data_IF_276108500561
#
_entry.id   IF_276108500561
#
_cell.length_a   1.000
_cell.length_b   1.000
_cell.length_c   1.000
_cell.angle_alpha   90.00
_cell.angle_beta   90.00
_cell.angle_gamma   90.00
#
_symmetry.space_group_name_H-M   'P 1'
#
loop_
_entity.id
_entity.type
_entity.pdbx_description
1 polymer ?
#
# COMPACT_ATOMS: atom_id res chain seq x y z
N UNK A 1 -19.16 -25.77 42.37
CA UNK A 1 -17.98 -25.52 43.20
C UNK A 1 -16.71 -25.31 42.50
N UNK A 2 -16.16 -24.02 42.81
CA UNK A 2 -14.90 -23.64 42.30
C UNK A 2 -14.97 -23.07 40.61
N UNK A 3 -15.35 -21.81 41.01
CA UNK A 3 -14.48 -20.53 39.89
C UNK A 3 -13.11 -20.66 39.23
N UNK A 4 -12.88 -20.52 38.33
CA UNK A 4 -11.33 -19.94 38.36
C UNK A 4 -11.29 -18.71 37.17
N UNK A 5 -10.68 -17.54 37.46
CA UNK A 5 -10.90 -16.38 37.31
C UNK A 5 -9.78 -16.17 36.72
N UNK A 6 -9.90 -15.81 35.60
CA UNK A 6 -8.64 -15.69 34.28
C UNK A 6 -8.34 -13.87 34.55
N UNK A 7 -7.47 -13.51 35.48
CA UNK A 7 -6.67 -11.86 35.63
C UNK A 7 -6.31 -11.82 33.88
N UNK A 8 -6.89 -10.76 33.42
CA UNK A 8 -6.58 -10.21 32.20
C UNK A 8 -5.81 -8.76 32.65
N UNK A 9 -4.73 -8.62 32.63
CA UNK A 9 -3.90 -7.29 33.05
C UNK A 9 -3.98 -6.38 31.55
N UNK A 10 -4.65 -5.24 32.07
CA UNK A 10 -5.14 -4.17 30.30
C UNK A 10 -3.93 -3.46 31.15
N UNK A 11 -2.17 -3.08 30.39
CA UNK A 11 -1.90 -1.42 30.60
C UNK A 11 -2.30 -0.85 29.39
N UNK A 12 -3.05 0.04 30.62
CA UNK A 12 -2.99 1.34 30.05
C UNK A 12 -2.25 2.34 30.22
N UNK A 13 -1.23 2.53 29.35
CA UNK A 13 -0.29 4.16 29.53
C UNK A 13 -1.00 4.91 29.11
N UNK A 14 -1.11 5.66 30.15
CA UNK A 14 -1.82 7.39 30.73
C UNK A 14 -0.63 8.15 30.80
N UNK A 15 -0.68 9.25 29.39
CA UNK A 15 0.37 9.86 29.36
C UNK A 15 -0.21 11.23 30.33
N UNK A 16 0.70 11.71 31.40
CA UNK A 16 0.51 12.79 31.48
C UNK A 16 1.23 13.89 31.70
N UNK A 17 0.40 15.09 31.40
CA UNK A 17 1.18 16.55 31.29
C UNK A 17 1.25 16.55 32.99
N UNK A 18 2.24 17.37 32.82
CA UNK A 18 2.91 17.89 34.22
C UNK A 18 2.99 19.44 33.71
N UNK A 19 1.97 20.45 34.18
CA UNK A 19 2.12 21.69 34.22
C UNK A 19 2.59 21.84 35.79
N UNK A 20 3.83 22.49 35.61
CA UNK A 20 4.11 23.22 37.34
C UNK A 20 3.78 24.37 37.60
N UNK A 21 2.91 24.27 38.55
CA UNK A 21 2.15 25.90 39.47
C UNK A 21 2.82 25.89 40.56
N UNK A 22 3.77 26.97 41.09
CA UNK A 22 4.80 27.14 42.56
C UNK A 22 3.58 27.35 43.03
N UNK A 23 3.52 27.21 44.73
CA UNK A 23 2.89 27.81 45.76
C UNK A 23 3.83 27.33 46.68
N UNK A 24 4.07 28.19 47.72
CA UNK A 24 4.91 28.50 48.48
C UNK A 24 4.28 27.91 50.11
N UNK A 25 4.85 27.86 50.81
CA UNK A 25 4.98 27.48 52.11
C UNK A 25 3.66 27.56 53.02
N UNK A 26 4.00 26.38 54.31
CA UNK A 26 4.72 26.77 55.26
C UNK A 26 4.67 25.53 56.38
N UNK A 27 5.67 25.49 57.09
CA UNK A 27 5.69 24.81 58.42
C UNK A 27 5.51 23.35 58.68
N UNK A 28 6.31 22.67 59.22
CA UNK A 28 7.10 21.95 60.25
C UNK A 28 6.04 21.04 60.62
N UNK A 29 6.46 19.56 60.04
CA UNK A 29 5.98 18.04 61.68
C UNK A 29 7.56 16.83 60.99
N UNK A 30 8.41 17.06 61.50
CA UNK A 30 9.51 15.87 61.53
C UNK A 30 8.63 14.76 61.81
N UNK A 31 8.67 13.72 61.09
CA UNK A 31 8.55 12.19 61.29
C UNK A 31 9.40 11.36 60.28
N UNK A 32 10.64 10.61 61.24
CA UNK A 32 11.59 10.20 60.59
C UNK A 32 10.64 8.19 60.11
N UNK A 33 10.56 7.86 58.79
CA UNK A 33 10.55 6.98 58.45
C UNK A 33 11.19 6.48 56.73
N UNK A 34 12.29 5.82 57.02
CA UNK A 34 13.40 5.76 56.11
C UNK A 34 12.94 4.99 55.02
N UNK A 35 12.57 5.68 54.04
CA UNK A 35 11.74 5.23 52.91
C UNK A 35 13.08 5.59 51.70
N UNK A 36 13.61 3.83 51.00
CA UNK A 36 14.23 3.91 49.91
C UNK A 36 13.60 4.75 48.88
N UNK A 37 14.73 5.31 48.15
CA UNK A 37 14.00 5.99 46.97
C UNK A 37 14.43 4.85 45.85
N UNK A 38 13.18 4.89 45.77
CA UNK A 38 13.33 3.75 44.06
C UNK A 38 14.29 4.59 43.06
N UNK A 39 15.63 4.34 42.81
CA UNK A 39 16.08 4.90 41.84
C UNK A 39 15.04 4.45 40.69
N UNK A 40 14.72 5.52 40.26
CA UNK A 40 14.00 5.13 38.61
C UNK A 40 15.58 5.19 37.28
N UNK A 41 15.69 3.32 37.12
CA UNK A 41 16.51 3.55 36.29
C UNK A 41 16.04 4.42 35.12
N UNK A 42 16.53 5.94 34.61
CA UNK A 42 16.61 5.88 32.99
C UNK A 42 16.80 5.32 32.25
N UNK A 43 16.87 4.28 31.60
CA UNK A 43 17.17 3.19 31.05
C UNK A 43 17.75 4.25 29.63
N UNK A 44 18.50 4.92 29.33
CA UNK A 44 18.75 5.01 28.68
C UNK A 44 18.89 4.30 27.25
N UNK A 45 18.09 5.21 25.94
CA UNK A 45 18.02 4.85 24.49
C UNK A 45 19.01 3.95 24.23
N UNK A 46 18.95 3.39 23.25
CA UNK A 46 20.19 2.45 22.29
C UNK A 46 20.61 3.75 20.99
N UNK A 47 21.80 3.75 20.49
CA UNK A 47 21.27 4.43 19.45
C UNK A 47 20.72 4.51 18.49
N UNK A 48 20.03 3.21 17.84
CA UNK A 48 19.09 2.60 17.00
C UNK A 48 18.10 3.04 17.43
N UNK A 49 17.81 3.26 18.94
CA UNK A 49 16.34 3.85 18.89
C UNK A 49 15.97 5.21 19.07
N UNK A 50 17.41 6.01 19.38
CA UNK A 50 17.75 7.12 19.51
C UNK A 50 17.23 7.82 18.06
N UNK A 51 18.31 6.96 16.60
CA UNK A 51 18.02 7.77 15.21
C UNK A 51 16.56 6.94 14.90
N UNK A 52 16.03 5.86 15.39
CA UNK A 52 14.71 5.96 14.79
C UNK A 52 13.43 6.85 15.75
N UNK A 53 13.65 7.46 17.14
CA UNK A 53 12.78 8.03 17.35
C UNK A 53 13.14 9.90 16.74
N UNK A 54 14.23 9.98 16.23
CA UNK A 54 15.02 11.46 14.97
C UNK A 54 13.62 11.32 13.72
N UNK A 55 14.07 10.26 13.27
CA UNK A 55 12.98 9.89 12.32
C UNK A 55 11.39 9.94 12.16
N UNK A 56 10.91 9.43 13.16
CA UNK A 56 9.76 9.33 13.29
C UNK A 56 9.14 11.05 13.86
N UNK A 57 10.21 11.67 14.78
CA UNK A 57 9.66 13.25 14.95
C UNK A 57 10.01 14.04 13.37
N UNK A 58 10.79 13.67 12.99
CA UNK A 58 10.70 14.07 11.26
C UNK A 58 9.75 13.97 10.59
N UNK A 59 9.32 13.06 10.45
CA UNK A 59 7.96 12.53 9.89
C UNK A 59 6.55 13.13 10.36
N UNK A 60 6.54 13.11 12.05
CA UNK A 60 5.79 14.01 11.88
C UNK A 60 5.62 15.41 12.35
N UNK A 61 7.06 16.11 11.89
CA UNK A 61 7.23 17.61 11.70
C UNK A 61 6.35 18.13 10.10
N UNK A 62 7.22 16.96 9.17
CA UNK A 62 6.53 16.81 7.81
C UNK A 62 5.13 16.94 7.98
N UNK A 63 4.67 16.29 8.52
CA UNK A 63 2.64 15.75 8.57
C UNK A 63 2.21 17.24 8.84
N UNK A 64 2.82 17.32 9.82
CA UNK A 64 2.16 19.03 10.95
C UNK A 64 2.17 20.30 10.02
N UNK A 65 3.02 20.18 9.33
CA UNK A 65 2.83 20.92 7.82
C UNK A 65 1.99 21.30 6.77
N UNK A 66 1.64 19.69 6.49
CA UNK A 66 0.77 19.71 5.30
C UNK A 66 -0.51 20.27 5.96
N UNK A 67 -1.68 20.44 4.46
CA UNK A 67 -2.99 20.91 4.93
C UNK A 67 -3.66 19.62 4.98
N UNK A 68 -5.01 19.74 5.52
CA UNK A 68 -6.15 18.26 5.18
C UNK A 68 -5.86 17.85 4.15
N UNK A 69 -6.27 18.87 2.91
CA UNK A 69 -6.26 18.79 1.54
C UNK A 69 -5.17 17.98 0.92
N UNK A 70 -4.02 18.33 1.46
CA UNK A 70 -2.25 17.89 0.88
C UNK A 70 -2.52 16.13 1.72
N UNK A 71 -3.19 16.54 2.69
CA UNK A 71 -2.76 14.63 3.13
C UNK A 71 -3.96 13.73 3.01
N UNK A 72 -5.21 13.97 2.45
CA UNK A 72 -6.47 13.53 2.11
C UNK A 72 -5.83 13.08 0.63
N UNK A 73 -5.12 14.26 -0.39
CA UNK A 73 -4.77 14.18 -1.88
C UNK A 73 -3.18 12.99 -1.89
N UNK A 74 -2.81 12.80 -0.91
CA UNK A 74 -1.53 12.04 -0.63
C UNK A 74 -2.23 10.53 -0.36
N UNK A 75 -3.58 10.29 0.14
CA UNK A 75 -4.02 9.22 0.27
C UNK A 75 -4.74 8.36 -1.08
N UNK A 76 -5.06 9.24 -2.40
CA UNK A 76 -5.56 9.01 -3.24
C UNK A 76 -4.37 8.36 -4.61
N UNK A 77 -5.03 7.22 -5.04
CA UNK A 77 -4.46 6.73 -6.09
C UNK A 77 -5.01 6.99 -7.63
N UNK A 78 -4.68 7.72 -8.30
CA UNK A 78 -5.49 8.14 -9.65
C UNK A 78 -4.92 7.51 -10.92
N UNK A 79 -5.76 7.64 -11.63
CA UNK A 79 -5.13 6.91 -13.77
C UNK A 79 -4.67 8.88 -13.57
N UNK A 80 -3.70 8.18 -14.81
CA UNK A 80 -3.24 9.43 -15.54
C UNK A 80 -3.38 9.29 -16.91
N UNK A 81 -3.74 10.01 -17.95
CA UNK A 81 -4.05 9.91 -19.50
C UNK A 81 -2.34 9.88 -19.76
N UNK A 82 -2.58 9.72 -21.29
CA UNK A 82 -1.65 10.00 -22.06
C UNK A 82 -0.21 9.14 -22.09
N UNK A 83 0.80 9.46 -23.17
CA UNK A 83 2.17 8.56 -23.13
C UNK A 83 2.93 10.03 -22.82
N UNK A 84 2.91 11.12 -22.88
CA UNK A 84 4.11 12.07 -22.89
C UNK A 84 3.79 13.12 -21.69
N UNK A 85 4.59 13.92 -21.13
CA UNK A 85 4.54 14.86 -19.99
C UNK A 85 3.55 15.52 -20.59
N UNK A 86 3.60 15.92 -21.76
CA UNK A 86 3.36 17.66 -22.50
C UNK A 86 1.76 17.05 -22.85
N UNK A 87 0.84 15.64 -22.75
CA UNK A 87 -0.55 15.49 -22.79
C UNK A 87 -1.28 15.89 -21.60
N UNK A 88 -0.31 16.26 -20.63
CA UNK A 88 -0.99 16.43 -19.06
C UNK A 88 -0.70 18.22 -19.09
N UNK A 89 -1.91 18.89 -18.40
CA UNK A 89 -1.69 19.96 -18.43
C UNK A 89 -2.14 20.19 -16.53
N UNK A 90 -1.56 20.69 -16.00
CA UNK A 90 -1.87 21.34 -14.67
C UNK A 90 -2.02 22.58 -14.26
N UNK A 91 -2.90 23.18 -13.35
CA UNK A 91 -3.26 24.41 -12.81
C UNK A 91 -2.25 24.31 -11.44
N UNK A 92 -1.19 24.42 -11.60
CA UNK A 92 -0.07 24.29 -10.18
C UNK A 92 -0.71 25.53 -8.95
N UNK A 93 -1.35 26.21 -9.35
CA UNK A 93 -2.53 27.19 -7.76
C UNK A 93 -3.15 26.74 -7.55
N UNK A 94 -3.79 25.68 -8.13
CA UNK A 94 -5.05 25.10 -7.52
C UNK A 94 -5.04 23.41 -7.46
N UNK A 95 -3.53 23.02 -7.66
CA UNK A 95 -3.28 21.61 -7.96
C UNK A 95 -3.06 20.63 -6.74
N UNK A 96 -3.98 20.03 -5.90
CA UNK A 96 -3.74 19.14 -5.00
C UNK A 96 -3.13 17.77 -5.38
N UNK A 97 -1.24 17.24 -5.26
CA UNK A 97 -0.82 16.41 -5.41
C UNK A 97 -1.38 14.94 -4.84
N UNK A 98 -1.77 14.05 -6.37
CA UNK A 98 -2.19 12.73 -5.65
C UNK A 98 -1.28 11.73 -4.74
N UNK A 99 -1.13 11.31 -3.75
CA UNK A 99 -0.57 9.75 -3.68
C UNK A 99 0.36 9.20 -4.44
N UNK A 100 -0.18 8.56 -6.01
CA UNK A 100 0.06 8.01 -6.80
C UNK A 100 -0.90 7.84 -7.92
N UNK A 101 -0.16 7.18 -9.31
CA UNK A 101 -0.66 7.42 -10.43
C UNK A 101 -0.83 5.62 -10.74
N UNK A 102 -2.00 4.87 -11.12
CA UNK A 102 -2.20 3.50 -11.23
C UNK A 102 -1.95 4.15 -12.98
N UNK A 103 -1.23 3.34 -14.02
CA UNK A 103 -0.36 3.21 -15.16
C UNK A 103 -1.04 1.78 -15.74
N UNK A 104 -1.64 2.35 -16.84
CA UNK A 104 -2.38 1.13 -17.89
C UNK A 104 -1.60 1.07 -19.15
N UNK A 105 -1.46 0.17 -19.54
CA UNK A 105 -0.93 -0.54 -20.80
C UNK A 105 -1.15 0.37 -22.06
N UNK A 106 -1.96 1.94 -22.33
CA UNK A 106 -2.37 2.39 -23.32
C UNK A 106 -1.55 3.50 -22.62
N UNK A 107 -0.60 4.01 -21.05
CA UNK A 107 0.77 4.64 -21.21
C UNK A 107 1.85 4.16 -21.62
N UNK A 108 2.14 3.16 -22.23
CA UNK A 108 2.90 2.58 -22.78
C UNK A 108 3.88 2.53 -23.80
N UNK A 109 4.35 3.59 -24.63
CA UNK A 109 4.61 2.64 -26.49
C UNK A 109 6.15 2.08 -26.52
N UNK A 110 6.65 2.36 -25.58
CA UNK A 110 7.95 1.58 -25.75
C UNK A 110 8.79 1.61 -23.98
N UNK A 111 9.95 1.01 -23.76
CA UNK A 111 10.33 1.12 -22.38
C UNK A 111 11.54 2.78 -22.11
N UNK A 112 11.58 3.44 -23.57
CA UNK A 112 12.52 4.83 -23.24
C UNK A 112 11.51 5.48 -22.96
N UNK A 113 10.40 5.64 -23.97
CA UNK A 113 8.86 6.86 -23.99
C UNK A 113 8.24 6.27 -22.20
N UNK A 114 8.21 4.86 -21.58
CA UNK A 114 7.98 5.02 -20.51
C UNK A 114 9.03 5.46 -19.43
N UNK A 115 10.06 5.28 -19.60
CA UNK A 115 10.95 6.17 -18.67
C UNK A 115 11.12 7.64 -18.28
N UNK A 116 10.74 8.04 -19.32
CA UNK A 116 11.00 9.32 -19.64
C UNK A 116 9.25 10.13 -19.34
N UNK A 117 8.33 9.11 -19.56
CA UNK A 117 7.10 9.78 -18.94
C UNK A 117 7.01 9.55 -17.28
N UNK A 118 7.10 8.73 -17.17
CA UNK A 118 7.15 8.63 -15.44
C UNK A 118 8.31 9.59 -15.11
N UNK A 119 10.22 9.56 -15.34
CA UNK A 119 10.68 10.59 -14.95
C UNK A 119 10.29 12.49 -15.17
N UNK A 120 9.88 12.46 -16.27
CA UNK A 120 9.27 13.74 -16.97
C UNK A 120 8.17 14.40 -15.65
N UNK A 121 7.47 13.80 -15.16
CA UNK A 121 6.16 13.85 -14.33
C UNK A 121 6.99 13.78 -13.02
N UNK A 122 7.51 13.16 -12.81
CA UNK A 122 8.42 13.25 -11.08
C UNK A 122 9.25 14.20 -11.20
N UNK A 123 10.06 14.69 -12.42
CA UNK A 123 10.93 16.23 -11.98
C UNK A 123 9.90 17.11 -12.05
N UNK A 124 8.80 17.30 -12.89
CA UNK A 124 7.78 18.58 -13.28
C UNK A 124 7.43 18.80 -11.42
N UNK A 125 7.01 17.80 -10.76
CA UNK A 125 6.17 17.72 -9.15
C UNK A 125 7.69 18.27 -8.19
N UNK A 126 9.04 17.72 -8.59
CA UNK A 126 10.39 18.29 -7.77
C UNK A 126 10.55 19.53 -8.34
N UNK A 127 10.39 20.28 -9.86
CA UNK A 127 10.29 21.74 -9.74
C UNK A 127 9.27 22.98 -9.29
N UNK A 128 8.12 22.12 -9.24
CA UNK A 128 7.12 22.98 -8.63
C UNK A 128 7.03 22.78 -7.21
N UNK A 129 7.64 21.99 -6.03
CA UNK A 129 7.51 22.06 -4.73
C UNK A 129 6.92 21.18 -4.07
N UNK A 130 6.09 20.05 -4.86
CA UNK A 130 5.21 18.98 -4.56
C UNK A 130 5.76 18.24 -4.87
N UNK A 131 4.69 17.29 -3.91
CA UNK A 131 4.83 15.89 -3.36
C UNK A 131 5.29 14.71 -4.36
N UNK A 132 6.28 14.38 -4.49
CA UNK A 132 6.46 13.43 -5.64
C UNK A 132 5.61 12.51 -5.49
N UNK A 133 4.84 11.93 -6.90
CA UNK A 133 4.18 10.58 -6.92
C UNK A 133 4.24 9.12 -7.33
N UNK A 134 3.96 8.09 -6.25
CA UNK A 134 4.60 7.13 -6.76
C UNK A 134 3.71 6.22 -8.31
N UNK A 135 4.23 5.56 -8.85
CA UNK A 135 4.00 5.22 -9.98
C UNK A 135 3.55 3.56 -9.70
N UNK A 136 2.09 2.93 -10.09
CA UNK A 136 2.15 1.95 -9.60
C UNK A 136 1.27 1.32 -11.05
N UNK A 137 1.48 -0.36 -11.24
CA UNK A 137 0.86 -1.22 -12.29
C UNK A 137 0.49 -2.65 -11.50
N UNK A 138 -0.44 -2.89 -12.42
CA UNK A 138 -1.30 -4.49 -12.67
C UNK A 138 0.10 -5.23 -13.20
N UNK A 139 1.02 -5.63 -12.71
CA UNK A 139 1.91 -6.87 -13.55
C UNK A 139 1.74 -8.16 -12.54
N UNK A 140 1.03 -8.68 -12.96
CA UNK A 140 1.07 -9.91 -12.68
C UNK A 140 1.63 -11.23 -13.11
N UNK A 141 1.79 -10.89 -14.59
CA UNK A 141 1.70 -11.62 -15.52
C UNK A 141 0.66 -12.35 -16.31
N UNK A 142 1.12 -12.97 -17.24
CA UNK A 142 -0.12 -13.60 -18.31
C UNK A 142 -1.42 -12.31 -18.68
N UNK A 143 -2.31 -12.91 -18.35
CA UNK A 143 -3.58 -12.13 -18.73
C UNK A 143 -3.43 -10.85 -18.18
N UNK A 144 -3.40 -10.76 -16.57
CA UNK A 144 -3.30 -9.15 -16.50
C UNK A 144 -1.84 -9.23 -16.78
N UNK A 145 -1.30 -8.12 -17.45
CA UNK A 145 0.54 -7.76 -17.88
C UNK A 145 -0.19 -6.87 -18.58
N UNK A 146 0.22 -5.43 -17.97
CA UNK A 146 0.16 -4.19 -18.59
C UNK A 146 1.36 -3.66 -19.05
N UNK A 147 2.49 -3.96 -19.01
CA UNK A 147 4.12 -3.89 -19.43
C UNK A 147 3.88 -5.09 -20.85
N UNK A 148 2.80 -5.51 -21.49
CA UNK A 148 3.01 -7.09 -22.52
C UNK A 148 3.31 -6.43 -23.63
N UNK A 149 3.46 -5.56 -24.16
CA UNK A 149 3.85 -4.98 -25.46
C UNK A 149 5.49 -4.18 -25.24
N UNK A 150 5.87 -3.97 -23.72
CA UNK A 150 6.98 -2.86 -23.47
C UNK A 150 8.22 -3.66 -22.95
N UNK A 151 7.38 -4.66 -22.29
CA UNK A 151 8.83 -5.42 -21.29
C UNK A 151 8.76 -6.81 -21.87
N UNK A 152 9.94 -7.75 -21.48
CA UNK A 152 9.89 -9.19 -21.48
C UNK A 152 8.46 -9.57 -21.25
N UNK A 153 8.88 -10.72 -22.37
CA UNK A 153 7.37 -11.55 -21.72
C UNK A 153 7.16 -12.32 -20.21
N UNK A 154 6.46 -12.13 -19.29
CA UNK A 154 6.16 -12.74 -18.28
C UNK A 154 5.02 -13.55 -17.85
N UNK A 155 4.85 -14.85 -17.79
CA UNK A 155 4.12 -15.93 -18.09
C UNK A 155 3.04 -15.58 -16.63
N UNK A 156 1.75 -16.42 -16.97
CA UNK A 156 0.76 -16.13 -15.77
C UNK A 156 1.74 -17.07 -14.35
N UNK A 157 0.93 -16.50 -13.53
CA UNK A 157 1.06 -17.22 -11.86
C UNK A 157 1.11 -18.79 -11.96
N UNK A 158 0.08 -19.32 -12.77
CA UNK A 158 -0.09 -20.32 -13.08
C UNK A 158 0.90 -21.57 -13.79
N UNK A 159 1.00 -20.90 -15.24
CA UNK A 159 2.13 -21.40 -15.77
C UNK A 159 3.80 -20.99 -15.15
N UNK A 160 3.84 -20.21 -14.30
CA UNK A 160 5.09 -20.22 -13.76
C UNK A 160 5.47 -21.45 -12.56
N UNK A 161 3.88 -21.51 -11.90
CA UNK A 161 4.22 -22.37 -10.53
C UNK A 161 3.96 -23.94 -11.51
N UNK A 162 3.65 -24.37 -12.52
CA UNK A 162 3.70 -25.45 -13.24
C UNK A 162 4.56 -26.06 -13.82
N UNK A 163 5.38 -25.48 -14.65
CA UNK A 163 6.45 -24.90 -15.37
C UNK A 163 7.98 -25.02 -14.60
N UNK A 164 8.15 -24.03 -13.52
CA UNK A 164 9.28 -23.67 -13.01
C UNK A 164 9.28 -24.15 -11.49
N UNK A 165 10.59 -24.55 -11.13
CA UNK A 165 11.12 -24.25 -10.34
C UNK A 165 11.33 -23.25 -9.75
N UNK A 166 11.49 -23.28 -8.13
CA UNK A 166 11.94 -22.40 -7.30
C UNK A 166 13.08 -21.16 -8.04
N UNK A 167 13.95 -21.45 -8.29
CA UNK A 167 14.64 -20.88 -8.50
C UNK A 167 14.95 -19.84 -9.68
N UNK A 168 14.12 -20.94 -10.89
CA UNK A 168 13.61 -20.26 -12.38
C UNK A 168 12.41 -19.10 -11.96
N UNK A 169 11.69 -19.75 -11.14
CA UNK A 169 10.55 -18.75 -10.93
C UNK A 169 11.38 -17.48 -10.64
N UNK A 170 12.23 -17.36 -9.17
CA UNK A 170 12.39 -15.96 -8.99
C UNK A 170 13.49 -15.57 -10.30
N UNK A 171 14.01 -15.97 -10.57
CA UNK A 171 14.87 -15.38 -12.13
C UNK A 171 14.20 -14.59 -12.85
N UNK A 172 12.65 -15.00 -13.32
CA UNK A 172 11.82 -14.60 -14.29
C UNK A 172 11.45 -13.16 -13.24
N UNK A 173 10.80 -13.49 -12.36
CA UNK A 173 10.35 -12.06 -11.43
C UNK A 173 11.74 -11.24 -10.88
N UNK A 174 12.41 -11.23 -11.07
CA UNK A 174 13.92 -10.36 -11.06
C UNK A 174 14.09 -9.76 -11.95
N UNK A 175 14.11 -10.38 -13.56
CA UNK A 175 13.89 -9.68 -14.82
C UNK A 175 12.82 -9.02 -14.86
N UNK A 176 11.62 -8.97 -13.98
CA UNK A 176 10.14 -8.46 -14.26
C UNK A 176 10.45 -7.09 -13.48
N UNK A 177 10.55 -7.27 -12.21
CA UNK A 177 11.02 -6.08 -11.36
C UNK A 177 12.09 -4.98 -11.26
N UNK A 178 12.87 -5.55 -12.12
CA UNK A 178 14.45 -4.64 -12.28
C UNK A 178 13.71 -4.03 -14.08
N UNK A 179 12.90 -4.55 -14.61
CA UNK A 179 12.36 -3.97 -16.00
C UNK A 179 11.37 -2.53 -15.16
N UNK A 180 10.39 -3.03 -14.03
CA UNK A 180 9.19 -2.11 -13.39
C UNK A 180 10.07 -0.94 -12.58
N UNK A 181 10.94 -1.47 -11.83
CA UNK A 181 12.00 0.09 -11.04
C UNK A 181 12.74 0.71 -12.12
N UNK A 182 13.27 0.47 -13.42
CA UNK A 182 13.84 1.14 -14.49
C UNK A 182 13.25 1.77 -15.23
N UNK A 183 11.85 2.28 -15.08
CA UNK A 183 10.48 2.32 -16.15
C UNK A 183 9.79 3.18 -14.89
N UNK A 184 10.62 3.37 -13.52
CA UNK A 184 10.38 4.43 -12.67
C UNK A 184 8.68 3.75 -11.54
N UNK A 185 8.59 2.72 -12.05
CA UNK A 185 7.86 2.05 -11.26
C UNK A 185 7.71 1.66 -10.03
N UNK A 186 7.36 2.08 -9.13
CA UNK A 186 7.55 1.96 -7.29
C UNK A 186 6.49 0.65 -6.38
N UNK A 187 5.40 0.74 -7.54
CA UNK A 187 4.77 -0.03 -6.57
C UNK A 187 3.82 -1.48 -7.98
N UNK A 188 3.85 -2.62 -7.33
CA UNK A 188 3.04 -3.23 -8.41
C UNK A 188 2.10 -4.31 -7.32
N UNK A 189 1.00 -4.35 -7.90
CA UNK A 189 -0.40 -5.09 -7.43
C UNK A 189 -0.14 -6.19 -7.93
N UNK A 190 0.64 -6.78 -7.36
CA UNK A 190 0.46 -8.11 -7.05
C UNK A 190 1.89 -8.65 -5.73
N UNK A 191 1.45 -10.06 -5.82
CA UNK A 191 1.04 -11.33 -6.84
C UNK A 191 -0.55 -11.52 -6.68
N UNK A 192 -1.50 -12.12 -6.92
CA UNK A 192 -2.75 -13.02 -6.35
C UNK A 192 -1.93 -13.52 -5.56
N UNK A 193 -2.73 -13.62 -4.10
CA UNK A 193 -2.45 -14.69 -3.23
C UNK A 193 -3.35 -15.21 -2.90
N UNK A 194 -4.40 -15.78 -3.77
CA UNK A 194 -6.05 -16.84 -3.71
C UNK A 194 -5.73 -18.02 -4.10
N UNK A 195 -6.20 -18.68 -3.33
CA UNK A 195 -5.89 -20.33 -3.79
C UNK A 195 -7.43 -20.54 -4.51
N UNK A 196 -6.51 -21.30 -5.98
CA UNK A 196 -7.90 -21.44 -6.58
C UNK A 196 -8.43 -22.84 -6.28
N UNK A 197 -10.17 -22.40 -6.20
CA UNK A 197 -11.06 -23.24 -6.05
C UNK A 197 -12.15 -23.32 -7.08
N UNK A 198 -13.28 -24.58 -6.86
CA UNK A 198 -14.23 -24.23 -8.31
C UNK A 198 -14.99 -22.87 -8.01
N UNK A 199 -15.38 -22.25 -6.95
CA UNK A 199 -15.77 -21.03 -6.50
C UNK A 199 -15.11 -19.60 -7.47
N UNK A 200 -13.82 -19.47 -7.68
CA UNK A 200 -13.14 -18.49 -7.70
C UNK A 200 -12.47 -18.77 -9.21
N UNK A 201 -12.81 -20.46 -9.80
CA UNK A 201 -11.61 -20.57 -10.91
C UNK A 201 -12.24 -19.45 -12.39
N UNK A 202 -13.76 -19.28 -12.55
CA UNK A 202 -13.95 -18.13 -13.47
C UNK A 202 -13.42 -17.26 -13.28
N UNK A 203 -12.94 -16.24 -12.22
CA UNK A 203 -12.63 -15.05 -11.81
C UNK A 203 -11.05 -15.34 -12.28
N UNK A 204 -10.69 -16.09 -11.65
CA UNK A 204 -9.07 -15.85 -11.00
C UNK A 204 -8.15 -16.89 -12.63
N UNK A 205 -9.18 -18.03 -12.81
CA UNK A 205 -8.15 -18.36 -14.15
C UNK A 205 -6.78 -18.84 -13.90
N UNK A 206 -6.13 -18.18 -14.66
CA UNK A 206 -4.51 -18.15 -14.93
C UNK A 206 -3.39 -17.39 -13.82
N UNK A 207 -4.68 -16.61 -13.09
CA UNK A 207 -3.87 -15.51 -12.23
C UNK A 207 -3.17 -16.15 -10.68
N UNK A 208 -3.89 -16.78 -10.27
CA UNK A 208 -3.65 -18.14 -9.07
C UNK A 208 -2.43 -19.02 -9.82
N UNK A 209 -1.96 -19.21 -8.55
CA UNK A 209 -0.70 -19.46 -8.93
C UNK A 209 -1.13 -21.38 -8.57
N UNK A 210 -2.25 -21.21 -8.00
CA UNK A 210 -2.79 -23.09 -7.62
C UNK A 210 -3.61 -22.91 -6.51
N UNK A 211 -2.73 -24.47 -5.80
CA UNK A 211 -3.13 -24.62 -4.55
C UNK A 211 -2.85 -24.41 -3.80
N UNK A 212 -2.93 -24.29 -2.37
CA UNK A 212 -2.31 -23.75 -0.88
C UNK A 212 -0.75 -23.76 -0.88
N UNK A 213 -0.36 -25.02 -1.58
CA UNK A 213 1.44 -24.99 -0.98
C UNK A 213 2.15 -24.17 -2.16
N UNK A 214 1.61 -24.20 -3.35
CA UNK A 214 2.19 -23.60 -4.50
C UNK A 214 1.99 -22.07 -4.43
N UNK A 215 0.67 -21.18 -4.10
CA UNK A 215 0.18 -20.07 -3.52
C UNK A 215 1.71 -19.71 -2.54
N UNK A 216 1.85 -20.18 -1.57
CA UNK A 216 2.52 -20.04 -0.52
C UNK A 216 3.94 -19.75 -0.87
N UNK A 217 4.79 -21.05 -1.73
CA UNK A 217 5.77 -21.13 -2.28
C UNK A 217 5.75 -19.82 -3.35
N UNK A 218 5.17 -19.71 -4.35
CA UNK A 218 5.30 -18.58 -5.52
C UNK A 218 5.08 -17.39 -5.48
N UNK A 219 4.03 -17.34 -4.22
CA UNK A 219 4.18 -15.77 -3.79
C UNK A 219 5.20 -14.91 -3.00
N UNK A 220 5.69 -15.79 -1.87
CA UNK A 220 7.17 -15.72 -1.24
C UNK A 220 8.10 -15.09 -2.70
N UNK A 221 8.51 -15.93 -3.62
CA UNK A 221 9.54 -15.58 -4.27
C UNK A 221 8.89 -14.28 -5.42
N UNK A 222 7.84 -13.90 -5.77
CA UNK A 222 7.37 -13.27 -6.48
C UNK A 222 7.42 -11.70 -5.40
N UNK A 223 7.20 -11.93 -4.24
CA UNK A 223 6.97 -10.76 -3.08
C UNK A 223 8.80 -10.22 -3.07
N UNK A 224 9.68 -11.42 -2.61
CA UNK A 224 11.14 -11.47 -2.37
C UNK A 224 11.68 -10.89 -3.60
N UNK A 225 11.34 -11.41 -5.02
CA UNK A 225 11.90 -10.49 -6.05
C UNK A 225 11.57 -9.38 -6.25
N UNK A 226 10.48 -9.05 -6.01
CA UNK A 226 9.85 -7.02 -6.17
C UNK A 226 10.83 -6.57 -4.82
N UNK A 227 10.49 -7.09 -3.86
CA UNK A 227 11.21 -6.29 -2.60
C UNK A 227 12.91 -5.92 -2.88
N UNK A 228 14.02 -6.97 -3.09
CA UNK A 228 15.34 -7.06 -3.44
C UNK A 228 15.62 -5.88 -4.53
N UNK A 229 14.52 -6.04 -5.48
CA UNK A 229 14.80 -4.70 -6.84
C UNK A 229 14.33 -3.89 -6.53
N UNK A 230 13.45 -3.54 -5.15
CA UNK A 230 13.16 -1.91 -4.67
C UNK A 230 11.73 -1.80 -5.47
N UNK A 231 11.10 -2.62 -5.70
CA UNK A 231 9.90 -2.69 -6.53
C UNK A 231 8.95 -2.87 -4.97
N UNK A 232 8.02 -2.30 -4.86
CA UNK A 232 6.83 -2.52 -3.38
C UNK A 232 5.79 -3.50 -3.71
N UNK A 233 5.19 -4.69 -3.43
CA UNK A 233 4.42 -5.41 -3.94
C UNK A 233 3.65 -4.81 -3.16
N UNK A 234 2.32 -5.27 -3.82
CA UNK A 234 0.82 -5.07 -3.23
C UNK A 234 -0.01 -6.65 -2.78
N UNK A 235 0.00 -7.32 -2.23
CA UNK A 235 -0.95 -8.60 -2.38
C UNK A 235 -2.22 -8.58 -2.93
N UNK A 236 -3.21 -9.23 -3.46
CA UNK A 236 -4.34 -9.31 -3.50
C UNK A 236 -4.92 -10.53 -3.52
N UNK A 237 -6.50 -10.48 -3.57
CA UNK A 237 -7.33 -9.35 -3.17
C UNK A 237 -7.58 -9.86 -2.05
N UNK A 238 -7.25 -8.62 -0.73
CA UNK A 238 -7.64 -9.55 0.40
C UNK A 238 -9.53 -9.55 0.49
N UNK A 239 -10.71 -10.33 1.06
CA UNK A 239 -10.09 -11.43 1.54
C UNK A 239 -9.84 -12.24 0.99
N UNK A 240 -10.84 -12.17 -0.40
CA UNK A 240 -10.81 -13.23 -1.30
C UNK A 240 -11.87 -12.64 -2.50
N UNK A 241 -12.06 -13.58 -3.65
CA UNK A 241 -13.38 -13.68 -4.67
C UNK A 241 -14.12 -15.09 -4.57
N UNK A 242 -14.84 -14.29 -5.18
CA UNK A 242 -15.52 -16.03 -5.73
C UNK A 242 -15.54 -16.00 -7.17
N UNK A 243 -16.61 -16.64 -8.15
CA UNK A 243 -17.12 -16.15 -9.19
C UNK A 243 -17.83 -15.12 -9.96
N UNK A 244 -18.21 -14.32 -8.88
CA UNK A 244 -18.90 -13.06 -9.58
C UNK A 244 -17.48 -12.14 -9.50
N UNK A 245 -18.08 -11.67 -10.74
CA UNK A 245 -17.14 -10.06 -11.42
C UNK A 245 -17.36 -8.98 -10.46
N UNK A 246 -16.81 -8.55 -9.88
CA UNK A 246 -16.48 -7.49 -9.27
C UNK A 246 -17.34 -6.00 -10.24
N UNK A 247 -17.00 -6.15 -11.57
CA UNK A 247 -17.51 -5.15 -12.50
C UNK A 247 -19.06 -5.12 -12.79
N UNK A 248 -19.40 -6.18 -12.67
CA UNK A 248 -20.72 -6.80 -12.98
C UNK A 248 -22.13 -6.18 -11.87
N UNK A 249 -21.29 -6.64 -10.24
CA UNK A 249 -22.08 -6.58 -9.39
C UNK A 249 -21.17 -7.02 -8.55
N UNK A 250 -21.78 -7.33 -6.75
CA UNK A 250 -21.13 -7.22 -5.58
C UNK A 250 -21.00 -8.74 -5.13
N UNK A 251 -19.91 -8.93 -5.36
CA UNK A 251 -19.21 -10.49 -4.72
C UNK A 251 -20.25 -11.05 -3.31
N UNK A 252 -20.63 -11.95 -3.29
CA UNK A 252 -20.77 -12.18 -1.70
C UNK A 252 -20.44 -14.04 -1.72
N UNK A 253 -19.21 -13.62 -0.26
CA UNK A 253 -18.79 -15.36 -0.18
C UNK A 253 -19.07 -16.23 0.56
N UNK A 254 -20.45 -17.17 0.74
CA UNK A 254 -21.37 -17.53 1.76
C UNK A 254 -20.18 -18.73 1.91
N UNK A 255 -19.05 -18.82 2.83
CA UNK A 255 -18.22 -19.73 3.68
C UNK A 255 -18.64 -19.81 4.66
N UNK A 256 -18.71 -20.53 5.71
CA UNK A 256 -18.57 -21.23 6.54
C UNK A 256 -17.00 -20.78 7.49
N UNK A 257 -17.14 -20.20 8.92
CA UNK A 257 -16.04 -19.79 9.35
C UNK A 257 -14.32 -20.51 9.24
N UNK A 258 -14.71 -22.20 9.14
CA UNK A 258 -13.69 -23.41 8.83
C UNK A 258 -13.06 -22.83 7.39
N UNK A 259 -13.96 -22.73 6.12
CA UNK A 259 -13.86 -22.46 4.84
C UNK A 259 -12.72 -21.10 4.80
N UNK A 260 -13.94 -20.19 5.41
CA UNK A 260 -13.22 -18.84 5.60
C UNK A 260 -11.75 -18.78 5.35
N UNK A 261 -11.45 -19.41 7.24
CA UNK A 261 -9.83 -19.84 7.56
C UNK A 261 -8.81 -20.04 6.75
N UNK A 262 -9.22 -21.18 6.14
CA UNK A 262 -8.42 -21.57 5.34
C UNK A 262 -7.87 -21.12 3.62
N UNK A 263 -9.06 -21.22 3.39
CA UNK A 263 -9.22 -20.71 1.92
C UNK A 263 -8.86 -19.09 2.12
N UNK A 264 -9.72 -18.19 2.31
CA UNK A 264 -9.67 -17.07 2.32
C UNK A 264 -8.66 -16.40 3.05
N UNK A 265 -8.28 -16.32 4.37
CA UNK A 265 -7.05 -16.15 5.47
C UNK A 265 -6.33 -16.63 5.35
N UNK A 266 -6.10 -17.59 5.36
CA UNK A 266 -4.68 -18.55 5.20
C UNK A 266 -3.67 -18.52 4.71
N UNK A 267 -3.81 -18.26 3.39
CA UNK A 267 -3.02 -17.31 2.37
C UNK A 267 -2.41 -16.15 2.85
N UNK A 268 -2.92 -15.30 3.49
CA UNK A 268 -2.07 -14.13 3.96
C UNK A 268 -1.88 -14.00 5.14
N UNK A 269 -2.21 -14.89 6.13
CA UNK A 269 -1.36 -15.22 7.11
C UNK A 269 -0.01 -15.78 7.03
N UNK A 270 0.08 -16.83 6.22
CA UNK A 270 1.24 -17.24 6.04
C UNK A 270 2.16 -16.55 5.44
N UNK A 271 2.30 -14.99 4.66
CA UNK A 271 3.22 -14.29 4.26
C UNK A 271 3.97 -13.63 5.43
N UNK A 272 5.47 -14.11 5.15
CA UNK A 272 6.23 -13.56 6.41
C UNK A 272 6.41 -12.20 6.65
N UNK A 273 6.93 -11.24 5.31
CA UNK A 273 6.91 -10.32 5.92
C UNK A 273 5.82 -8.85 5.45
N UNK A 274 5.42 -8.72 6.80
CA UNK A 274 3.98 -8.31 6.88
C UNK A 274 3.91 -6.53 6.99
N UNK A 275 5.31 -6.24 6.86
CA UNK A 275 5.76 -4.88 7.38
C UNK A 275 6.09 -4.05 5.49
N UNK A 276 6.87 -4.69 5.15
CA UNK A 276 7.53 -4.02 3.76
C UNK A 276 6.84 -4.30 2.70
N UNK A 277 4.90 -4.71 2.77
CA UNK A 277 4.33 -5.26 1.47
C UNK A 277 2.83 -4.29 2.05
N UNK A 278 2.09 -3.95 0.53
CA UNK A 278 0.72 -3.67 0.63
C UNK A 278 0.23 -4.63 0.81
N UNK A 279 -1.16 -4.35 1.75
CA UNK A 279 -2.44 -5.10 1.13
C UNK A 279 -3.44 -4.76 0.16
N UNK A 280 -4.28 -4.89 -1.03
CA UNK A 280 -5.38 -4.50 -1.85
C UNK A 280 -6.76 -5.31 -1.43
N UNK A 281 -7.55 -4.69 -0.88
CA UNK A 281 -8.75 -4.88 -0.38
C UNK A 281 -9.65 -5.09 -1.19
N UNK A 282 -10.69 -6.38 -1.19
CA UNK A 282 -11.22 -6.39 -2.11
C UNK A 282 -13.11 -5.51 -1.80
N UNK A 283 -13.90 -5.79 -2.71
CA UNK A 283 -15.41 -5.30 -2.17
C UNK A 283 -16.27 -6.61 -1.75
N UNK A 284 -15.67 -7.99 -1.74
CA UNK A 284 -16.07 -9.00 -1.37
C UNK A 284 -16.98 -8.77 -0.46
N UNK A 285 -18.26 -9.40 -0.06
CA UNK A 285 -18.93 -9.51 0.91
C UNK A 285 -18.52 -11.37 1.69
N UNK A 286 -18.49 -10.59 3.41
CA UNK A 286 -18.05 -12.43 3.58
C UNK A 286 -18.81 -12.08 4.73
N UNK A 287 -20.20 -12.73 5.01
CA UNK A 287 -21.05 -12.49 5.96
C UNK A 287 -20.62 -13.19 7.28
N UNK A 288 -19.90 -14.71 7.03
CA UNK A 288 -19.13 -14.73 8.23
C UNK A 288 -18.28 -14.47 9.11
N UNK A 289 -17.62 -12.96 8.40
CA UNK A 289 -17.16 -11.78 9.46
C UNK A 289 -17.95 -11.44 10.33
N UNK A 290 -19.44 -11.20 10.38
CA UNK A 290 -20.45 -10.25 10.83
C UNK A 290 -21.35 -11.00 12.21
N UNK A 291 -21.15 -12.17 12.38
CA UNK A 291 -21.73 -12.74 13.49
C UNK A 291 -23.47 -12.47 13.57
N UNK A 292 -23.65 -12.21 12.58
CA UNK A 292 -25.51 -12.21 12.08
C UNK A 292 -25.46 -10.82 12.01
N UNK A 293 -25.00 -10.00 11.96
CA UNK A 293 -25.12 -8.74 11.55
C UNK A 293 -24.92 -8.09 10.12
N UNK A 294 -25.69 -7.08 9.67
CA UNK A 294 -25.80 -6.68 8.18
C UNK A 294 -24.36 -6.69 8.08
N UNK A 295 -23.76 -7.59 6.59
CA UNK A 295 -22.65 -7.69 6.01
C UNK A 295 -22.64 -6.35 5.19
N UNK A 296 -21.12 -6.10 5.02
CA UNK A 296 -21.13 -4.95 3.99
C UNK A 296 -19.35 -4.91 3.27
N UNK A 297 -19.29 -4.69 2.39
CA UNK A 297 -18.21 -4.54 1.34
C UNK A 297 -16.79 -5.01 2.40
N UNK A 298 -15.81 -5.65 2.47
CA UNK A 298 -14.55 -5.88 3.09
C UNK A 298 -13.87 -4.71 3.49
N UNK A 299 -13.51 -3.88 2.04
CA UNK A 299 -12.66 -2.85 1.96
C UNK A 299 -13.28 -1.23 2.56
N UNK A 300 -14.89 -1.73 2.72
CA UNK A 300 -15.40 -0.53 3.95
C UNK A 300 -15.95 -1.09 5.19
N UNK A 301 -15.85 -1.90 5.52
CA UNK A 301 -15.55 -2.83 6.97
C UNK A 301 -14.16 -2.91 8.00
N UNK A 302 -14.32 -1.68 8.71
CA UNK A 302 -13.39 -1.39 10.25
C UNK A 302 -12.65 -2.87 10.87
N UNK A 303 -13.89 -3.78 10.74
CA UNK A 303 -13.97 -5.11 11.45
C UNK A 303 -12.92 -5.63 10.25
N UNK A 304 -12.96 -5.93 9.30
CA UNK A 304 -12.00 -6.31 8.07
C UNK A 304 -10.88 -5.70 8.10
N UNK A 305 -10.94 -4.18 7.82
CA UNK A 305 -9.73 -3.73 7.36
C UNK A 305 -9.06 -3.61 9.03
N UNK A 306 -9.29 -2.54 9.87
CA UNK A 306 -8.81 -2.42 10.77
C UNK A 306 -8.77 -3.92 11.67
N UNK A 307 -9.58 -4.74 12.35
CA UNK A 307 -9.69 -5.46 13.51
C UNK A 307 -8.86 -6.70 12.92
N UNK A 308 -9.15 -7.25 11.82
CA UNK A 308 -8.61 -8.79 10.95
C UNK A 308 -7.53 -8.21 10.62
N UNK A 309 -7.10 -7.22 9.69
CA UNK A 309 -6.37 -7.32 8.57
C UNK A 309 -4.39 -6.71 9.45
N UNK A 310 -5.35 -5.58 10.13
CA UNK A 310 -4.03 -4.84 10.39
C UNK A 310 -3.59 -5.16 11.63
N UNK A 311 -4.74 -5.59 12.70
CA UNK A 311 -4.50 -6.15 14.44
C UNK A 311 -3.85 -7.26 14.46
N UNK A 312 -4.74 -8.16 14.00
CA UNK A 312 -4.59 -9.98 13.93
C UNK A 312 -4.02 -10.64 13.13
N UNK A 313 -3.93 -9.83 11.75
CA UNK A 313 -3.27 -10.25 10.94
C UNK A 313 -1.41 -9.85 10.48
N UNK A 314 -1.24 -8.79 11.35
CA UNK A 314 -0.29 -8.02 11.71
C UNK A 314 0.47 -7.79 10.48
N UNK A 315 -0.57 -6.73 10.08
CA UNK A 315 -0.25 -6.12 8.35
C UNK A 315 0.37 -4.83 8.71
N UNK A 316 1.46 -4.22 8.43
CA UNK A 316 1.60 -2.44 8.77
C UNK A 316 2.37 -2.16 7.83
N UNK A 317 2.10 -2.72 6.50
CA UNK A 317 2.48 -1.84 5.33
C UNK A 317 1.32 -0.98 4.37
N UNK A 318 0.77 -0.10 4.12
CA UNK A 318 0.06 0.57 3.00
C UNK A 318 -1.43 -0.66 2.94
N UNK A 319 -2.42 -0.39 2.91
CA UNK A 319 -3.18 -0.63 2.83
C UNK A 319 -4.37 -0.08 1.99
N UNK A 320 -4.46 -0.60 0.31
CA UNK A 320 -5.43 -0.12 -0.35
C UNK A 320 -6.39 -0.33 -0.83
N UNK A 321 -7.40 0.33 -1.32
CA UNK A 321 -8.76 -0.30 -1.44
C UNK A 321 -8.95 -0.70 -3.00
N UNK A 322 -9.59 -1.50 -3.24
CA UNK A 322 -9.73 -1.62 -4.80
C UNK A 322 -10.43 -0.46 -5.24
N UNK A 323 -10.97 -0.65 -6.59
CA UNK A 323 -11.65 0.90 -7.13
C UNK A 323 -12.89 1.40 -6.64
N UNK A 324 -12.72 2.43 -5.91
CA UNK A 324 -13.75 2.67 -5.43
C UNK A 324 -15.09 3.30 -6.18
N UNK A 325 -14.68 3.34 -7.45
CA UNK A 325 -15.88 3.64 -8.27
C UNK A 325 -16.60 2.67 -9.17
N UNK A 326 -16.09 1.83 -8.66
CA UNK A 326 -16.60 0.24 -9.15
C UNK A 326 -18.10 -0.10 -9.11
N UNK A 327 -19.01 -0.55 -10.28
CA UNK A 327 -20.18 -0.82 -9.87
C UNK A 327 -20.48 -1.80 -8.80
N UNK A 328 -20.25 -2.30 -8.57
CA UNK A 328 -20.06 -3.47 -7.20
C UNK A 328 -20.63 -2.22 -6.22
N UNK A 329 -19.56 -1.22 -5.93
CA UNK A 329 -20.57 -0.27 -5.09
C UNK A 329 -21.77 0.36 -4.98
N UNK A 330 -22.21 1.40 -6.21
CA UNK A 330 -22.78 2.09 -6.88
C UNK A 330 -24.07 1.61 -6.85
N UNK A 331 -24.14 0.00 -7.43
CA UNK A 331 -25.55 -0.54 -7.78
C UNK A 331 -25.70 -1.00 -6.38
N UNK A 332 -25.30 -1.10 -4.94
CA UNK A 332 -25.26 -1.30 -3.92
C UNK A 332 -25.81 -0.60 -3.17
N UNK A 333 -25.60 0.73 -3.31
CA UNK A 333 -26.31 1.62 -2.66
C UNK A 333 -25.43 2.71 -1.76
N UNK A 334 -23.82 2.43 -2.17
CA UNK A 334 -22.88 3.21 -1.79
C UNK A 334 -22.18 4.28 -3.11
N UNK A 335 -22.69 5.14 -2.44
CA UNK A 335 -22.38 6.50 -3.24
C UNK A 335 -20.71 6.67 -3.06
N UNK A 336 -20.03 7.25 -4.67
CA UNK A 336 -18.62 7.53 -4.30
C UNK A 336 -18.10 8.30 -3.21
N UNK A 337 -18.79 9.12 -2.46
CA UNK A 337 -18.17 9.93 -1.57
C UNK A 337 -18.67 8.82 -0.47
N UNK A 338 -19.65 8.53 -0.32
CA UNK A 338 -19.85 7.77 1.10
C UNK A 338 -19.08 6.39 1.32
N UNK A 339 -18.70 6.01 -0.04
CA UNK A 339 -17.31 4.73 -0.16
C UNK A 339 -16.23 5.08 0.16
N UNK A 340 -15.64 6.30 -0.09
CA UNK A 340 -14.35 6.70 0.19
C UNK A 340 -14.80 6.97 1.78
N UNK A 341 -15.33 7.67 2.34
CA UNK A 341 -15.69 8.26 3.78
C UNK A 341 -15.82 6.86 4.88
N UNK A 342 -16.19 5.93 4.11
CA UNK A 342 -15.96 4.25 5.00
C UNK A 342 -14.94 3.66 4.78
N UNK A 343 -14.31 3.89 3.55
CA UNK A 343 -13.18 2.97 3.23
C UNK A 343 -11.76 3.98 4.29
N UNK A 344 -11.98 5.45 4.46
CA UNK A 344 -10.97 5.94 5.66
C UNK A 344 -11.50 5.43 6.77
N UNK A 345 -12.53 5.62 7.11
CA UNK A 345 -12.96 4.91 8.73
C UNK A 345 -12.32 3.49 9.02
N UNK A 346 -12.33 2.45 7.52
CA UNK A 346 -12.32 1.21 7.86
C UNK A 346 -10.63 1.41 8.11
N UNK A 347 -10.17 2.06 7.33
CA UNK A 347 -8.62 1.55 8.39
C UNK A 347 -7.62 2.10 6.55
N UNK A 348 -8.59 2.04 5.47
CA UNK A 348 -7.61 2.07 3.98
C UNK A 348 -6.98 3.12 3.91
N UNK A 349 -5.43 3.04 3.56
CA UNK A 349 -4.69 3.81 3.67
C UNK A 349 -4.54 4.81 2.19
N UNK A 350 -4.77 3.80 0.81
CA UNK A 350 -4.57 4.43 -0.74
C UNK A 350 -6.11 3.89 -0.79
N UNK A 351 -6.52 5.19 -1.73
CA UNK A 351 -7.98 4.78 -1.97
C UNK A 351 -7.82 4.98 -3.93
N UNK A 352 -8.05 3.70 -3.79
CA UNK A 352 -7.84 3.40 -5.56
C UNK A 352 -9.58 4.46 -5.93
N UNK A 353 -8.95 5.40 -7.26
CA UNK A 353 -9.79 5.98 -7.73
C UNK A 353 -9.79 5.87 -9.37
N UNK A 354 -9.85 5.10 -9.94
CA UNK A 354 -9.70 5.04 -11.38
C UNK A 354 -9.91 5.62 -12.59
N UNK A 355 -10.18 7.01 -12.06
CA UNK A 355 -10.11 8.15 -13.19
C UNK A 355 -9.08 9.22 -12.61
N UNK A 356 -9.23 10.13 -13.57
CA UNK A 356 -8.66 11.31 -13.88
C UNK A 356 -8.78 12.29 -12.46
N UNK A 357 -10.86 12.78 -12.89
CA UNK A 357 -10.72 13.91 -12.25
C UNK A 357 -11.16 13.39 -10.50
N UNK A 358 -10.56 13.43 -9.34
CA UNK A 358 -10.07 13.18 -8.08
C UNK A 358 -10.56 14.56 -7.38
N UNK A 359 -10.21 15.97 -7.74
CA UNK A 359 -10.57 16.77 -6.93
C UNK A 359 -11.53 17.08 -6.50
N UNK A 360 -12.99 16.92 -7.08
CA UNK A 360 -14.16 17.11 -6.39
C UNK A 360 -14.30 16.31 -5.19
N UNK A 361 -13.57 14.71 -5.11
CA UNK A 361 -13.77 14.23 -4.05
C UNK A 361 -12.78 13.93 -2.74
N UNK A 362 -11.72 15.01 -3.12
CA UNK A 362 -11.28 15.62 -1.62
C UNK A 362 -11.70 17.05 -0.83
N UNK A 363 -12.37 17.52 -2.39
CA UNK A 363 -13.22 18.99 -1.50
C UNK A 363 -14.12 18.04 -0.61
N UNK A 364 -15.28 17.50 -0.84
CA UNK A 364 -16.27 16.27 -0.01
C UNK A 364 -15.33 15.96 0.96
N UNK A 365 -14.47 15.01 0.71
CA UNK A 365 -13.98 14.36 2.06
C UNK A 365 -13.73 15.28 3.17
N UNK A 366 -12.97 16.59 2.21
CA UNK A 366 -12.29 17.42 3.61
C UNK A 366 -13.54 17.92 4.74
N UNK A 367 -14.79 18.63 3.49
CA UNK A 367 -15.92 19.40 4.46
C UNK A 367 -16.51 17.95 5.53
N UNK A 368 -16.32 16.75 5.16
CA UNK A 368 -16.83 15.33 6.34
C UNK A 368 -15.99 15.36 7.40
N UNK A 369 -14.71 15.27 6.69
CA UNK A 369 -13.46 15.34 8.32
C UNK A 369 -13.61 16.42 8.62
N UNK A 370 -13.65 17.68 8.55
CA UNK A 370 -13.49 18.57 9.54
C UNK A 370 -14.51 18.66 10.91
N UNK A 371 -15.32 17.81 11.03
CA UNK A 371 -16.37 18.06 11.71
C UNK A 371 -16.39 16.19 12.20
N UNK A 372 -15.37 15.12 11.87
CA UNK A 372 -15.47 13.50 12.22
C UNK A 372 -13.82 13.54 13.04
N UNK A 373 -13.58 13.28 14.30
CA UNK A 373 -12.41 13.08 14.95
C UNK A 373 -11.76 11.99 13.91
N UNK A 374 -12.80 11.04 14.12
CA UNK A 374 -12.49 9.54 14.32
C UNK A 374 -11.77 9.77 12.48
N UNK A 375 -12.22 10.13 11.40
CA UNK A 375 -11.86 10.47 10.49
C UNK A 375 -10.60 11.14 9.93
N UNK A 376 -10.34 12.33 10.90
CA UNK A 376 -9.29 12.83 10.92
C UNK A 376 -8.06 12.36 11.02
N UNK A 377 -8.41 11.27 12.57
CA UNK A 377 -7.13 10.02 12.55
C UNK A 377 -6.71 9.42 11.63
N UNK A 378 -7.61 8.91 11.38
CA UNK A 378 -7.46 8.23 10.38
C UNK A 378 -6.66 8.69 9.23
N UNK A 379 -7.07 9.42 8.85
CA UNK A 379 -6.03 10.33 7.59
C UNK A 379 -4.99 10.81 7.99
N UNK A 380 -4.68 11.32 8.98
CA UNK A 380 -3.19 11.33 9.94
C UNK A 380 -2.29 10.12 9.78
N UNK A 381 -2.92 9.17 10.12
CA UNK A 381 -2.65 7.91 9.97
C UNK A 381 -2.12 7.43 9.18
N UNK A 382 -2.92 7.28 7.97
CA UNK A 382 -2.11 7.10 6.67
C UNK A 382 -1.31 8.23 5.54
N UNK A 383 -2.05 9.52 6.28
CA UNK A 383 -0.63 10.30 6.01
C UNK A 383 0.75 10.00 6.52
N UNK A 384 0.68 9.90 7.73
CA UNK A 384 2.39 8.98 7.98
C UNK A 384 2.52 7.92 7.24
N UNK A 385 1.75 6.57 7.43
CA UNK A 385 2.40 5.61 6.78
C UNK A 385 2.65 6.23 5.45
N UNK A 386 2.31 6.66 4.39
CA UNK A 386 2.71 7.08 3.21
C UNK A 386 3.84 8.11 2.73
N UNK A 387 4.05 9.24 3.91
CA UNK A 387 5.20 9.68 3.90
C UNK A 387 6.45 8.64 3.95
N UNK A 388 5.84 8.17 5.29
CA UNK A 388 7.12 6.86 5.31
C UNK A 388 7.60 5.95 4.29
N UNK A 389 6.47 5.66 3.94
CA UNK A 389 6.79 4.47 2.59
C UNK A 389 7.24 5.53 1.15
N UNK A 390 6.78 7.13 1.01
CA UNK A 390 7.70 7.89 0.13
C UNK A 390 9.24 8.40 0.51
N UNK A 391 9.51 8.49 1.78
CA UNK A 391 11.11 8.49 1.92
C UNK A 391 11.56 7.26 1.92
N UNK A 392 11.09 6.16 1.85
CA UNK A 392 12.09 4.64 1.41
C UNK A 392 11.87 4.49 0.17
N UNK A 393 11.12 5.17 -0.75
CA UNK A 393 11.24 4.95 -2.25
C UNK A 393 11.94 6.04 -2.73
N UNK A 394 12.53 6.73 -2.19
CA UNK A 394 12.99 8.52 -2.51
C UNK A 394 12.76 9.48 -3.38
N UNK A 395 11.55 9.01 -3.08
CA UNK A 395 9.99 10.26 -3.25
C UNK A 395 10.00 11.55 -2.47
N UNK A 396 10.39 11.52 -1.14
CA UNK A 396 10.95 12.71 -0.39
C UNK A 396 12.06 12.23 0.29
N UNK A 397 12.80 12.90 0.46
CA UNK A 397 14.38 13.52 0.97
C UNK A 397 13.99 12.98 2.75
N UNK A 398 14.83 12.20 3.04
CA UNK A 398 15.19 12.21 4.46
C UNK A 398 16.88 12.84 4.44
N UNK A 399 16.89 14.02 5.15
CA UNK A 399 18.34 14.31 5.63
C UNK A 399 18.51 15.23 6.79
N UNK A 400 19.66 15.54 7.47
CA UNK A 400 19.84 16.41 8.56
C UNK A 400 18.34 16.21 9.67
N UNK A 401 18.09 15.06 9.72
CA UNK A 401 17.15 14.65 10.98
C UNK A 401 15.47 15.45 10.65
N UNK A 402 15.53 15.79 8.93
CA UNK A 402 14.03 16.30 8.25
C UNK A 402 13.79 15.83 7.05
N UNK A 403 12.76 15.68 6.91
CA UNK A 403 11.85 15.40 5.89
C UNK A 403 11.68 16.65 4.32
N UNK A 404 12.17 16.21 3.68
CA UNK A 404 11.82 17.87 2.42
C UNK A 404 11.25 16.70 1.18
N UNK A 405 10.66 18.38 0.31
CA UNK A 405 10.25 17.46 -1.07
C UNK A 405 11.36 17.50 -1.94
N UNK A 406 11.73 16.10 -2.95
CA UNK A 406 12.67 15.66 -3.39
C UNK A 406 12.92 17.04 -5.12
N UNK A 407 14.11 17.48 -4.91
CA UNK A 407 14.33 18.92 -5.64
C UNK A 407 14.09 18.04 -7.34
N UNK A 408 13.56 19.20 -8.47
CA UNK A 408 13.96 18.55 -9.80
C UNK A 408 15.31 18.85 -10.44
N UNK A 409 15.26 18.01 -11.31
CA UNK A 409 16.98 17.93 -11.64
C UNK A 409 16.95 18.88 -13.10
N UNK A 410 18.04 19.37 -13.07
CA UNK A 410 18.05 20.38 -14.46
C UNK A 410 17.60 19.41 -16.10
N UNK A 411 17.60 20.05 -17.16
CA UNK A 411 17.03 19.49 -18.35
C UNK A 411 18.68 18.77 -18.66
N UNK A 412 19.92 18.60 -18.61
CA UNK A 412 21.24 17.98 -18.50
C UNK A 412 20.84 16.64 -17.95
N UNK A 413 20.63 16.92 -16.76
CA UNK A 413 21.22 16.08 -15.45
C UNK A 413 19.32 14.61 -15.62
N UNK A 414 18.51 14.91 -16.10
CA UNK A 414 17.25 14.41 -16.58
C UNK A 414 17.46 13.49 -17.81
N UNK A 415 18.18 14.21 -19.10
CA UNK A 415 18.50 13.71 -19.80
C UNK A 415 19.38 12.29 -19.43
N UNK A 416 20.57 12.62 -18.67
CA UNK A 416 21.43 11.74 -18.49
C UNK A 416 20.66 10.28 -17.49
N UNK A 417 20.23 11.13 -16.73
CA UNK A 417 19.24 10.06 -15.75
C UNK A 417 18.47 9.15 -16.36
N UNK A 418 16.95 9.45 -17.20
CA UNK A 418 16.63 8.70 -18.63
C UNK A 418 17.68 7.99 -19.25
N UNK A 419 18.92 8.58 -19.83
CA UNK A 419 19.35 7.21 -20.12
C UNK A 419 19.92 6.20 -19.95
N UNK A 420 20.39 6.46 -18.69
CA UNK A 420 21.04 5.35 -17.53
C UNK A 420 20.09 4.55 -16.94
N UNK A 421 18.79 4.70 -17.17
CA UNK A 421 17.38 4.21 -16.86
C UNK A 421 17.36 3.73 -18.27
N UNK A 422 17.43 3.51 -19.36
CA UNK A 422 16.97 3.16 -20.23
C UNK A 422 17.99 1.92 -20.50
N UNK A 423 19.35 2.13 -20.36
CA UNK A 423 20.49 1.21 -20.84
C UNK A 423 20.39 0.20 -19.70
N UNK A 424 20.20 0.17 -18.27
CA UNK A 424 19.85 -0.47 -17.57
C UNK A 424 18.48 -1.39 -17.64
N UNK A 425 16.99 -0.92 -18.39
CA UNK A 425 15.96 -1.36 -18.92
C UNK A 425 16.46 -2.21 -20.20
N UNK A 426 16.94 -1.64 -21.07
CA UNK A 426 17.28 -2.85 -22.25
C UNK A 426 18.10 -4.28 -21.89
N UNK A 427 18.88 -4.21 -20.76
CA UNK A 427 19.90 -4.97 -19.93
C UNK A 427 19.19 -6.42 -19.08
N UNK A 428 18.13 -5.52 -18.43
CA UNK A 428 16.85 -6.52 -17.89
C UNK A 428 15.81 -6.76 -18.88
N UNK A 429 15.12 -6.22 -19.84
CA UNK A 429 15.07 -6.73 -21.21
C UNK A 429 15.01 -8.02 -21.65
N UNK A 430 16.33 -7.74 -22.02
CA UNK A 430 16.97 -9.28 -22.48
C UNK A 430 17.57 -10.20 -22.19
N UNK A 431 17.78 -10.01 -20.42
CA UNK A 431 17.81 -10.95 -19.81
C UNK A 431 16.46 -11.98 -19.54
N UNK A 432 15.61 -11.38 -19.69
CA UNK A 432 14.24 -11.72 -19.36
C UNK A 432 13.91 -12.62 -20.66
N UNK A 433 13.81 -11.92 -21.76
CA UNK A 433 13.59 -12.32 -23.15
C UNK A 433 14.46 -13.31 -23.59
N UNK A 434 15.49 -13.43 -22.89
CA UNK A 434 16.27 -14.94 -23.47
C UNK A 434 15.69 -16.38 -22.19
N UNK A 435 15.63 -15.45 -21.03
CA UNK A 435 15.27 -16.70 -20.08
C UNK A 435 13.76 -17.47 -20.60
N UNK A 436 12.36 -16.31 -21.14
CA UNK A 436 11.44 -16.98 -21.44
C UNK A 436 11.79 -17.39 -23.09
N UNK A 437 12.48 -17.44 -23.42
CA UNK A 437 12.74 -17.71 -25.01
C UNK A 437 13.50 -19.28 -24.15
N UNK A 438 14.12 -19.42 -23.58
CA UNK A 438 14.65 -20.70 -23.30
C UNK A 438 13.81 -21.95 -22.60
N UNK A 439 12.57 -21.32 -22.11
CA UNK A 439 11.74 -22.27 -21.29
C UNK A 439 10.18 -22.14 -21.84
N UNK A 440 9.92 -21.02 -22.74
CA UNK A 440 8.57 -21.22 -23.58
C UNK A 440 8.45 -20.73 -24.80
N UNK A 441 9.78 -20.63 -25.41
CA UNK A 441 9.96 -20.62 -26.67
C UNK A 441 9.97 -21.39 -28.01
N UNK A 442 9.46 -22.81 -27.12
CA UNK A 442 9.40 -23.52 -28.53
C UNK A 442 7.83 -24.28 -28.61
#
# INVERSE_FOLDING_TARGET
MKKNLYLICVICLIFVFSCSKKVENHSDIENDFGGEKSDEIEVALSPEEIEKQKYENAVSDFISKMTLEEKIGQMFLVTIGGTEFSDLYYDVENFIAPGGYLLFAYNFVNGEQGINFTSDIENWFGKNDLIKPYFSVDQEGGLVNRLRDVASPLPSASSVAKFLKPDLAKAIYDYAAMQLVTLGIHVNLGPVVEILTEENQEFLDTRSFGDKDKVGIYSDIFIKSMLENDVYPVVKHFPGNNADDPHLGLPVIDFDLSKVNDILIAPFEKIEDKQNIGVLVAHSVVPAFFDGNEAIPSCLSKKVVTELLENQLGYNGLIFSDDLLMAALQENGYDSVEAISMAIKAGINVLMIAQKEYMPFIEEIVKLAENDEEMLLQIEKSAKKIVDFKVKKGLLDYSEEKIQKGKGLSDEELAQYQSEKYENFLKAYNQGKDFYQMYWGN
#
